data_IF_427084932592
#
_entry.id   IF_427084932592
#
_cell.length_a   1.000
_cell.length_b   1.000
_cell.length_c   1.000
_cell.angle_alpha   90.00
_cell.angle_beta   90.00
_cell.angle_gamma   90.00
#
_symmetry.space_group_name_H-M   'P 1'
#
loop_
_entity.id
_entity.type
_entity.pdbx_description
1 polymer ?
#
# COMPACT_ATOMS: atom_id res chain seq x y z
N UNK A 1 2.09 -12.75 -9.32
CA UNK A 1 1.54 -11.99 -9.69
C UNK A 1 2.25 -10.25 -10.47
N UNK A 2 1.01 -10.12 -11.51
CA UNK A 2 2.03 -8.42 -12.16
C UNK A 2 0.63 -7.44 -12.30
N UNK A 3 1.10 -6.47 -11.98
CA UNK A 3 -0.14 -5.78 -12.70
C UNK A 3 0.21 -5.21 -14.05
N UNK A 4 -1.00 -5.44 -14.94
CA UNK A 4 -1.65 -5.26 -16.56
C UNK A 4 -2.39 -4.05 -16.50
N UNK A 5 -2.74 -3.44 -17.52
CA UNK A 5 -3.42 -2.13 -17.52
C UNK A 5 -4.64 -1.87 -16.25
N UNK A 6 -4.08 -1.47 -15.21
CA UNK A 6 -4.76 -1.20 -13.76
C UNK A 6 -5.04 -2.23 -13.57
N UNK A 7 -4.62 -3.35 -13.31
CA UNK A 7 -5.60 -4.73 -12.34
C UNK A 7 -4.19 -5.29 -12.10
N UNK A 8 -4.82 -6.31 -10.97
CA UNK A 8 -4.29 -7.38 -10.99
C UNK A 8 -4.18 -8.62 -11.19
N UNK A 9 -3.22 -9.56 -11.83
CA UNK A 9 -3.15 -10.36 -12.69
C UNK A 9 -2.33 -11.53 -12.08
N UNK A 10 -2.70 -12.73 -11.56
CA UNK A 10 -1.73 -14.23 -11.70
C UNK A 10 -1.14 -14.27 -13.03
N UNK A 11 0.16 -14.41 -12.87
CA UNK A 11 1.35 -14.84 -14.27
C UNK A 11 1.53 -16.30 -13.55
N UNK A 12 1.13 -17.15 -14.15
CA UNK A 12 1.57 -18.85 -14.51
C UNK A 12 2.82 -18.73 -15.09
N UNK A 13 3.99 -18.92 -14.12
CA UNK A 13 5.21 -19.20 -15.06
C UNK A 13 5.73 -20.82 -15.04
N UNK A 14 4.81 -21.82 -15.57
CA UNK A 14 5.29 -22.66 -16.09
C UNK A 14 6.99 -22.98 -16.25
N UNK A 15 7.84 -23.30 -15.23
CA UNK A 15 9.80 -23.11 -16.05
C UNK A 15 9.52 -24.46 -16.69
N UNK A 16 9.84 -24.70 -17.48
CA UNK A 16 9.60 -25.68 -18.58
C UNK A 16 10.89 -27.23 -18.36
N UNK A 17 9.95 -27.99 -18.03
CA UNK A 17 10.13 -29.15 -18.79
C UNK A 17 9.99 -29.57 -20.20
N UNK A 18 9.00 -28.61 -20.71
CA UNK A 18 8.02 -28.57 -21.17
C UNK A 18 7.42 -27.66 -21.64
N UNK A 19 6.72 -27.11 -23.14
CA UNK A 19 6.82 -25.91 -23.99
C UNK A 19 5.62 -25.18 -23.54
N UNK A 20 5.04 -25.14 -22.19
CA UNK A 20 4.01 -24.64 -21.78
C UNK A 20 4.22 -22.86 -21.93
N UNK A 21 3.33 -22.41 -23.30
CA UNK A 21 3.31 -20.42 -22.53
C UNK A 21 2.49 -19.69 -21.71
N UNK A 22 3.58 -18.99 -20.82
CA UNK A 22 2.87 -18.14 -19.68
C UNK A 22 1.64 -18.03 -20.18
N UNK A 23 0.81 -18.51 -18.94
CA UNK A 23 -0.56 -17.60 -18.98
C UNK A 23 -1.08 -16.49 -18.13
N UNK A 24 -2.08 -15.74 -18.09
CA UNK A 24 -2.44 -14.61 -17.36
C UNK A 24 -3.62 -14.43 -17.16
N UNK A 25 -4.32 -14.38 -15.87
CA UNK A 25 -5.71 -14.90 -15.19
C UNK A 25 -5.71 -13.39 -14.53
N UNK A 26 -7.05 -13.09 -14.69
CA UNK A 26 -7.08 -11.69 -14.18
C UNK A 26 -7.84 -12.21 -12.42
N UNK A 27 -7.51 -11.54 -11.64
CA UNK A 27 -7.69 -12.20 -10.25
C UNK A 27 -9.50 -11.07 -9.79
N UNK A 28 -10.31 -12.03 -10.21
CA UNK A 28 -11.92 -11.29 -10.10
C UNK A 28 -12.10 -10.20 -8.69
N UNK A 29 -11.63 -10.46 -7.87
CA UNK A 29 -12.11 -9.95 -6.77
C UNK A 29 -11.57 -8.62 -6.63
N UNK A 30 -10.53 -8.01 -7.83
CA UNK A 30 -10.51 -6.61 -8.02
C UNK A 30 -11.10 -6.12 -9.40
N UNK A 31 -12.11 -6.94 -10.06
CA UNK A 31 -12.74 -6.18 -10.90
C UNK A 31 -12.59 -5.11 -11.09
N UNK A 32 -13.45 -4.20 -10.04
CA UNK A 32 -14.58 -2.86 -9.65
C UNK A 32 -13.32 -2.08 -9.31
N UNK A 33 -12.53 -2.37 -9.27
CA UNK A 33 -11.43 -1.43 -8.02
C UNK A 33 -10.34 -1.01 -9.82
N UNK A 34 -10.04 0.08 -10.01
CA UNK A 34 -8.94 1.26 -10.49
C UNK A 34 -7.47 1.21 -9.92
N UNK A 35 -6.38 0.09 -9.87
CA UNK A 35 -5.56 0.09 -9.06
C UNK A 35 -4.69 1.27 -9.85
N UNK A 36 -3.46 2.07 -9.55
CA UNK A 36 -2.65 2.74 -9.79
C UNK A 36 -1.34 2.22 -9.21
N UNK A 37 -0.83 1.93 -8.14
CA UNK A 37 -0.06 1.34 -7.51
C UNK A 37 -0.13 0.11 -7.36
N UNK A 38 0.89 -0.81 -7.11
CA UNK A 38 0.80 -2.09 -5.88
C UNK A 38 2.35 -2.23 -5.42
N UNK A 39 2.54 -2.59 -3.66
CA UNK A 39 3.98 -2.72 -2.74
C UNK A 39 3.03 -4.36 -2.82
N UNK A 40 4.41 -5.14 -2.37
CA UNK A 40 4.44 -6.12 -1.62
C UNK A 40 5.04 -6.08 -0.42
N UNK A 41 4.94 -7.23 0.39
CA UNK A 41 5.46 -7.29 1.49
C UNK A 41 4.92 -8.36 2.23
N UNK A 42 6.02 -9.81 2.30
CA UNK A 42 5.42 -10.80 3.37
C UNK A 42 3.81 -11.68 2.65
N UNK A 43 3.92 -11.45 1.68
CA UNK A 43 2.42 -12.53 1.08
C UNK A 43 1.26 -11.21 1.15
N UNK A 44 1.63 -10.17 1.52
CA UNK A 44 0.53 -9.17 1.34
C UNK A 44 0.58 -8.08 0.10
N UNK A 45 -0.45 -7.69 -0.19
CA UNK A 45 -0.50 -6.82 -1.25
C UNK A 45 -1.08 -5.27 -0.30
N UNK A 46 -0.24 -4.43 -1.10
CA UNK A 46 -0.69 -3.02 -0.83
C UNK A 46 -0.90 -2.02 -2.20
N UNK A 47 -2.56 -1.93 -2.39
CA UNK A 47 -3.14 -1.69 -3.54
C UNK A 47 -3.59 -0.17 -3.34
N UNK A 48 -3.07 0.89 -4.54
CA UNK A 48 -3.68 2.04 -4.24
C UNK A 48 -4.71 2.51 -5.89
N UNK A 49 -5.70 3.02 -4.63
CA UNK A 49 -6.75 3.52 -6.09
C UNK A 49 -6.47 4.65 -6.55
N UNK A 50 -6.95 4.71 -7.76
CA UNK A 50 -6.75 5.84 -8.84
C UNK A 50 -7.24 7.50 -8.49
N UNK A 51 -8.57 7.12 -7.26
CA UNK A 51 -8.88 8.37 -7.23
C UNK A 51 -8.38 8.98 -5.63
N UNK A 52 -7.28 7.94 -5.21
CA UNK A 52 -6.45 8.62 -3.74
C UNK A 52 -7.61 8.49 -2.91
N UNK A 53 -8.89 7.73 -2.91
CA UNK A 53 -9.94 7.73 -1.77
C UNK A 53 -9.40 7.14 -0.41
N UNK A 54 -8.62 5.77 -1.04
CA UNK A 54 -8.47 5.00 0.17
C UNK A 54 -7.42 3.82 -0.30
N UNK A 55 -6.88 3.24 1.06
CA UNK A 55 -5.91 2.00 0.25
C UNK A 55 -6.69 1.16 0.21
N UNK A 56 -6.24 -0.38 -0.18
CA UNK A 56 -6.51 -1.71 -0.13
C UNK A 56 -5.64 -2.89 0.01
N UNK A 57 -5.38 -2.97 1.39
CA UNK A 57 -4.97 -4.56 2.13
C UNK A 57 -5.12 -5.58 1.50
N UNK A 58 -4.13 -6.09 0.47
CA UNK A 58 -4.98 -8.20 -0.22
C UNK A 58 -3.98 -9.07 -0.11
N UNK A 59 -4.61 -10.14 1.15
CA UNK A 59 -3.73 -11.33 1.31
C UNK A 59 -4.54 -12.05 0.14
N UNK A 60 -3.62 -12.78 -1.01
CA UNK A 60 -4.23 -13.12 -1.90
C UNK A 60 -4.24 -14.63 -1.63
N UNK A 61 -3.23 -15.22 -0.60
CA UNK A 61 -3.07 -16.81 -0.30
C UNK A 61 -4.78 -16.91 0.44
N UNK A 62 -5.39 -15.85 1.05
CA UNK A 62 -6.16 -16.37 2.04
C UNK A 62 -8.00 -15.38 1.26
N UNK A 63 -7.20 -15.01 -0.02
CA UNK A 63 -8.63 -14.46 -0.49
C UNK A 63 -9.08 -13.07 0.32
N UNK A 64 -8.24 -13.01 1.84
CA UNK A 64 -8.53 -11.81 2.77
C UNK A 64 -8.54 -10.07 2.10
N UNK A 65 -9.53 -9.15 2.01
CA UNK A 65 -9.35 -8.07 1.59
C UNK A 65 -9.37 -7.03 2.67
N UNK A 66 -8.81 -6.03 3.39
CA UNK A 66 -9.17 -4.73 3.71
C UNK A 66 -9.00 -3.58 3.17
N UNK A 67 -10.20 -2.18 3.50
CA UNK A 67 -9.90 -1.51 3.24
C UNK A 67 -9.45 -0.68 4.31
N UNK A 68 -7.94 0.15 3.76
CA UNK A 68 -7.50 1.13 4.93
C UNK A 68 -7.93 2.41 4.69
N UNK A 69 -9.21 3.45 5.45
CA UNK A 69 -9.43 5.07 5.37
C UNK A 69 -8.19 6.07 6.12
N UNK A 70 -7.92 6.88 5.09
CA UNK A 70 -7.33 7.69 5.68
C UNK A 70 -7.67 8.55 6.98
N UNK A 71 -6.98 8.73 7.80
CA UNK A 71 -7.16 10.44 9.17
C UNK A 71 -8.16 11.54 7.97
N UNK A 72 -7.29 12.05 7.27
CA UNK A 72 -8.06 13.23 6.32
C UNK A 72 -8.13 12.96 5.36
N UNK A 73 -7.33 12.78 4.65
CA UNK A 73 -7.29 12.35 3.13
C UNK A 73 -5.66 11.98 2.64
N UNK A 74 -5.99 10.83 1.70
CA UNK A 74 -4.44 10.77 0.68
C UNK A 74 -4.04 11.80 -0.34
N UNK A 75 -3.14 12.27 -0.51
CA UNK A 75 -2.87 12.87 -1.91
C UNK A 75 -2.05 11.74 -3.04
N UNK A 76 -2.01 12.49 -4.32
CA UNK A 76 -0.76 11.93 -5.53
C UNK A 76 0.25 12.02 -4.82
N UNK A 77 0.80 12.79 -4.23
CA UNK A 77 2.51 12.93 -3.66
C UNK A 77 2.62 12.20 -2.74
N UNK A 78 1.28 11.37 -1.80
CA UNK A 78 2.31 10.85 -0.56
C UNK A 78 2.78 9.61 -1.13
N UNK A 79 4.03 9.20 -0.19
CA UNK A 79 4.61 7.84 -0.53
C UNK A 79 4.15 6.78 0.58
N UNK A 80 4.35 5.68 0.41
CA UNK A 80 3.82 5.02 1.64
C UNK A 80 5.03 3.45 1.75
N UNK A 81 5.06 2.93 2.70
CA UNK A 81 5.71 1.30 2.75
C UNK A 81 5.30 0.71 3.42
N UNK A 82 5.01 -0.71 3.49
CA UNK A 82 4.65 -1.80 4.16
C UNK A 82 5.57 -2.74 4.25
N UNK A 83 5.44 -2.74 5.94
CA UNK A 83 6.55 -3.84 6.82
C UNK A 83 5.75 -4.29 8.13
N UNK A 84 6.54 -5.14 9.03
CA UNK A 84 6.10 -5.34 10.22
C UNK A 84 6.92 -5.38 11.19
N UNK A 85 6.52 -5.39 12.13
CA UNK A 85 7.56 -5.11 13.46
C UNK A 85 7.86 -6.77 14.11
N UNK A 86 8.52 -6.79 15.09
CA UNK A 86 9.36 -8.12 15.66
C UNK A 86 7.69 -9.13 16.30
N UNK A 87 6.51 -8.50 16.43
CA UNK A 87 5.46 -9.31 16.86
C UNK A 87 4.47 -9.93 15.29
N UNK A 88 5.41 -9.61 14.39
CA UNK A 88 4.84 -9.90 12.85
C UNK A 88 3.44 -8.99 12.95
N UNK A 89 3.38 -7.78 13.40
CA UNK A 89 2.43 -6.98 13.31
C UNK A 89 2.68 -6.18 11.96
N UNK A 90 2.28 -6.16 11.02
CA UNK A 90 1.76 -5.71 9.73
C UNK A 90 1.65 -3.66 9.84
N UNK A 91 2.31 -2.43 9.32
CA UNK A 91 1.97 -1.67 9.06
C UNK A 91 2.47 -1.02 8.38
N UNK A 92 1.63 -0.05 8.04
CA UNK A 92 1.60 1.00 6.79
C UNK A 92 2.35 1.97 7.56
N UNK A 93 3.59 2.57 7.01
CA UNK A 93 4.20 4.20 7.04
C UNK A 93 3.47 5.07 5.94
N UNK A 94 3.07 5.80 6.13
CA UNK A 94 3.01 7.10 5.09
C UNK A 94 3.89 8.16 5.24
N UNK A 95 4.29 8.38 4.24
CA UNK A 95 4.90 9.91 4.41
C UNK A 95 4.30 10.77 3.74
N UNK A 96 3.61 12.06 4.08
CA UNK A 96 2.79 13.05 3.38
C UNK A 96 4.00 14.62 3.50
N UNK A 97 3.61 15.41 1.99
CA UNK A 97 4.11 16.46 2.08
C UNK A 97 3.24 17.86 2.35
N UNK A 98 3.31 18.11 3.30
CA UNK A 98 1.85 19.13 3.47
C UNK A 98 2.76 20.55 3.75
N UNK A 99 1.68 21.48 2.63
CA UNK A 99 1.65 22.34 3.12
C UNK A 99 1.05 23.70 4.22
N UNK A 100 1.97 24.27 5.30
CA UNK A 100 1.74 24.93 6.21
C UNK A 100 0.77 25.69 5.87
N UNK A 101 -0.80 25.86 6.09
CA UNK A 101 -1.84 26.77 5.29
C UNK A 101 -1.23 28.56 5.81
N UNK A 102 -0.45 28.26 7.16
CA UNK A 102 0.18 30.11 6.99
C UNK A 102 1.45 30.35 6.44
N UNK A 103 2.13 29.75 6.49
CA UNK A 103 3.56 29.63 6.35
C UNK A 103 3.82 29.43 5.02
N UNK A 104 2.97 28.39 4.47
CA UNK A 104 3.23 27.90 3.10
C UNK A 104 4.62 26.93 2.83
N UNK A 105 5.86 26.80 4.30
CA UNK A 105 6.28 25.67 4.08
C UNK A 105 5.64 24.52 3.98
N UNK A 106 6.98 23.75 3.08
CA UNK A 106 6.66 22.20 3.24
C UNK A 106 6.63 21.81 4.83
N UNK A 107 6.31 20.30 5.04
CA UNK A 107 6.06 20.25 6.46
C UNK A 107 6.23 18.52 6.13
N UNK A 108 6.93 17.54 6.54
CA UNK A 108 7.09 16.26 6.26
C UNK A 108 6.00 15.62 7.16
N UNK A 109 5.16 14.97 6.79
CA UNK A 109 4.04 14.21 8.29
C UNK A 109 4.71 12.67 7.90
N UNK A 110 4.29 12.12 8.71
CA UNK A 110 4.50 10.69 8.83
C UNK A 110 3.38 10.17 9.96
N UNK A 111 2.61 9.20 9.57
CA UNK A 111 1.77 8.41 10.04
C UNK A 111 1.91 7.01 10.13
N UNK A 112 1.65 6.43 10.51
CA UNK A 112 1.64 4.69 11.32
C UNK A 112 0.73 4.07 10.93
N UNK A 113 0.05 3.72 10.12
CA UNK A 113 -1.06 2.58 10.30
C UNK A 113 -0.70 0.95 11.17
N UNK A 114 -1.65 1.16 12.19
CA UNK A 114 -1.17 -0.49 12.85
C UNK A 114 -2.30 -1.23 12.69
N UNK A 115 -2.16 -2.57 12.48
CA UNK A 115 -3.11 -3.71 11.93
C UNK A 115 -4.43 -4.30 12.79
N UNK A 116 -3.41 -4.26 14.23
CA UNK A 116 -3.96 -4.76 15.15
C UNK A 116 -5.01 -3.79 16.08
N UNK A 117 -4.13 -2.08 16.03
CA UNK A 117 -5.45 -1.22 16.79
C UNK A 117 -6.23 -0.88 15.40
N UNK A 118 -6.05 -1.22 14.37
CA UNK A 118 -6.94 -0.78 12.97
C UNK A 118 -6.94 0.83 12.76
N UNK A 119 -5.55 1.62 13.20
CA UNK A 119 -6.14 3.14 13.46
C UNK A 119 -4.31 3.79 12.69
N UNK A 120 -4.80 4.77 12.34
CA UNK A 120 -3.40 5.83 11.90
C UNK A 120 -2.69 5.87 13.41
N UNK A 121 -1.63 6.41 13.63
CA UNK A 121 -0.78 7.03 14.53
C UNK A 121 -0.02 8.13 14.22
N UNK A 122 -0.21 9.43 14.36
CA UNK A 122 1.06 10.15 13.77
C UNK A 122 2.34 9.90 14.22
N UNK A 123 3.38 10.30 13.60
CA UNK A 123 4.76 10.33 14.45
C UNK A 123 5.07 11.83 14.26
N UNK A 124 5.62 12.04 15.68
CA UNK A 124 6.17 13.47 15.68
C UNK A 124 7.73 13.01 15.48
N UNK A 125 8.47 13.72 14.67
CA UNK A 125 9.52 13.36 14.40
C UNK A 125 10.45 14.33 14.65
N UNK A 126 10.52 14.80 16.11
CA UNK A 126 11.59 15.55 17.21
C UNK A 126 12.54 15.35 16.21
N UNK A 127 13.17 16.88 15.32
CA UNK A 127 14.79 16.57 15.30
C UNK A 127 15.57 16.21 16.90
N UNK A 128 16.71 15.50 16.45
CA UNK A 128 17.03 15.16 17.92
C UNK A 128 18.21 16.36 17.90
N UNK A 129 18.00 17.42 18.67
CA UNK A 129 18.74 18.98 18.53
C UNK A 129 20.22 18.49 18.98
N UNK A 130 21.27 18.60 18.02
CA UNK A 130 22.60 18.24 18.10
C UNK A 130 23.51 16.79 18.76
N UNK A 131 24.55 16.55 17.90
CA UNK A 131 25.66 16.57 18.25
C UNK A 131 26.48 17.23 16.99
#
# INVERSE_FOLDING_TARGET
>A
MMMDSRRICLMNLDLPKDNGDPSVEQVSVLDQIQISKVFQCDGLLLCFLMDCSRLLVWNPYLGQTRWIEPRHSFQHGDSFALGYNNNLNHKILRFSNEVHPITSKHVLGFELYDFSTSSWKVLDVTHPSGR
#
